data_IF_025103050454
#
_entry.id   IF_025103050454
#
_cell.length_a   1.000
_cell.length_b   1.000
_cell.length_c   1.000
_cell.angle_alpha   90.00
_cell.angle_beta   90.00
_cell.angle_gamma   90.00
#
_symmetry.space_group_name_H-M   'P 1'
#
loop_
_entity.id
_entity.type
_entity.pdbx_description
1 polymer ?
#
# COMPACT_ATOMS: atom_id res chain seq x y z
N UNK A 1 4.97 -16.91 20.58
CA UNK A 1 4.97 -18.01 19.75
C UNK A 1 3.63 -18.15 19.17
N UNK A 2 3.16 -17.14 18.14
CA UNK A 2 1.86 -17.23 17.42
C UNK A 2 2.67 -17.34 16.00
N UNK A 3 3.11 -18.18 15.10
CA UNK A 3 3.48 -18.27 13.44
C UNK A 3 2.35 -17.48 12.95
N UNK A 4 2.68 -15.98 12.32
CA UNK A 4 1.89 -15.65 10.93
C UNK A 4 1.68 -16.93 10.33
N UNK A 5 0.82 -17.01 9.75
CA UNK A 5 -0.02 -17.52 8.65
C UNK A 5 0.31 -17.16 7.87
N UNK A 6 1.61 -16.86 6.76
CA UNK A 6 1.41 -16.19 5.63
C UNK A 6 0.43 -16.77 4.79
N UNK A 7 -0.64 -16.22 4.00
CA UNK A 7 -1.67 -16.37 3.54
C UNK A 7 -0.78 -17.19 2.13
N UNK A 8 -0.03 -18.70 1.57
CA UNK A 8 -0.08 -19.02 0.44
C UNK A 8 -0.95 -18.21 -0.69
N UNK A 9 -0.52 -17.04 -1.44
CA UNK A 9 -0.97 -16.70 -2.28
C UNK A 9 -0.99 -17.52 -3.61
N UNK A 10 -2.68 -18.08 -3.86
CA UNK A 10 -2.93 -19.10 -4.42
C UNK A 10 -2.69 -18.66 -5.71
N UNK A 11 -1.73 -19.74 -6.29
CA UNK A 11 -1.27 -19.06 -7.65
C UNK A 11 -2.17 -19.78 -8.76
N UNK A 12 -3.59 -19.58 -8.37
CA UNK A 12 -4.60 -19.75 -9.57
C UNK A 12 -4.78 -18.55 -10.31
N UNK A 13 -5.23 -18.70 -11.96
CA UNK A 13 -5.55 -17.37 -12.29
C UNK A 13 -7.46 -16.83 -11.87
N UNK A 14 -7.07 -15.74 -11.44
CA UNK A 14 -8.03 -14.81 -10.51
C UNK A 14 -8.97 -14.49 -11.98
N UNK A 15 -10.23 -14.66 -12.07
CA UNK A 15 -11.50 -14.89 -12.95
C UNK A 15 -12.67 -13.42 -12.72
N UNK A 16 -12.55 -12.55 -12.79
CA UNK A 16 -13.87 -11.68 -12.98
C UNK A 16 -15.00 -12.27 -13.63
N UNK A 17 -16.23 -12.40 -13.70
CA UNK A 17 -17.10 -12.52 -14.85
C UNK A 17 -17.84 -11.39 -14.76
N UNK A 18 -18.31 -10.49 -16.12
CA UNK A 18 -19.38 -9.73 -16.48
C UNK A 18 -20.82 -10.44 -16.54
N UNK A 19 -21.65 -10.01 -16.32
CA UNK A 19 -22.94 -10.99 -16.38
C UNK A 19 -24.27 -9.72 -16.47
N UNK A 20 -24.80 -10.03 -16.94
CA UNK A 20 -25.85 -8.98 -17.75
C UNK A 20 -27.41 -9.80 -17.10
N UNK A 21 -27.65 -8.90 -16.72
CA UNK A 21 -29.38 -9.15 -16.00
C UNK A 21 -30.30 -7.94 -16.67
N UNK A 22 -31.15 -9.24 -17.04
CA UNK A 22 -32.41 -8.39 -17.47
C UNK A 22 -33.90 -8.52 -16.24
N UNK A 23 -34.09 -7.75 -15.93
CA UNK A 23 -35.04 -7.83 -14.79
C UNK A 23 -36.81 -8.58 -15.31
N UNK A 24 -36.71 -8.72 -16.23
CA UNK A 24 -38.26 -9.85 -17.38
C UNK A 24 -38.21 -10.75 -17.85
N UNK A 25 -36.56 -11.52 -17.68
CA UNK A 25 -36.01 -12.92 -17.48
C UNK A 25 -36.52 -13.41 -16.00
N UNK A 26 -37.05 -13.27 -14.86
CA UNK A 26 -36.95 -13.54 -13.49
C UNK A 26 -35.43 -13.26 -12.77
N UNK A 27 -34.78 -14.35 -12.18
CA UNK A 27 -33.27 -15.10 -11.80
C UNK A 27 -32.34 -15.21 -13.20
N UNK A 28 -32.63 -15.60 -14.20
CA UNK A 28 -31.73 -15.73 -14.79
C UNK A 28 -31.07 -14.21 -15.33
N UNK A 29 -29.88 -14.52 -15.69
CA UNK A 29 -29.12 -13.57 -16.04
C UNK A 29 -28.28 -14.59 -17.38
N UNK A 30 -27.47 -13.83 -17.70
CA UNK A 30 -26.60 -13.97 -18.81
C UNK A 30 -24.92 -13.52 -18.78
N UNK A 31 -24.12 -14.54 -18.80
CA UNK A 31 -22.43 -14.03 -18.81
C UNK A 31 -22.31 -13.87 -19.70
N UNK A 32 -20.54 -13.09 -19.96
CA UNK A 32 -20.09 -12.30 -21.05
C UNK A 32 -19.90 -13.52 -22.66
N UNK A 33 -19.62 -14.49 -21.85
CA UNK A 33 -20.03 -15.61 -22.75
C UNK A 33 -21.00 -16.60 -23.43
N UNK A 34 -22.31 -16.10 -22.66
CA UNK A 34 -23.48 -16.24 -23.09
C UNK A 34 -24.43 -17.91 -21.80
N UNK A 35 -23.34 -17.68 -21.44
CA UNK A 35 -23.64 -18.71 -19.88
C UNK A 35 -24.57 -18.20 -19.50
N UNK A 36 -25.69 -19.03 -18.99
CA UNK A 36 -26.85 -18.84 -17.75
C UNK A 36 -26.36 -18.53 -16.92
N UNK A 37 -26.95 -17.67 -16.07
CA UNK A 37 -26.70 -17.91 -14.19
C UNK A 37 -27.46 -16.99 -14.05
N UNK A 38 -27.88 -17.82 -12.62
CA UNK A 38 -28.81 -17.54 -11.52
C UNK A 38 -28.53 -16.53 -10.67
N UNK A 39 -29.03 -15.36 -10.36
CA UNK A 39 -28.50 -14.27 -9.07
C UNK A 39 -29.71 -14.70 -7.83
N UNK A 40 -29.07 -13.95 -7.15
CA UNK A 40 -29.55 -14.03 -5.92
C UNK A 40 -31.18 -13.39 -5.84
N UNK A 41 -32.06 -13.77 -5.05
CA UNK A 41 -33.34 -13.32 -4.51
C UNK A 41 -33.28 -11.48 -4.87
N UNK A 42 -32.27 -11.01 -4.03
CA UNK A 42 -31.87 -9.73 -3.54
C UNK A 42 -31.47 -8.61 -4.64
N UNK A 43 -31.04 -9.02 -6.01
CA UNK A 43 -30.67 -8.31 -7.01
C UNK A 43 -32.34 -8.09 -7.83
N UNK A 44 -32.50 -6.78 -7.57
CA UNK A 44 -33.74 -6.74 -8.69
C UNK A 44 -33.52 -5.39 -9.69
N UNK A 45 -32.35 -4.97 -10.21
CA UNK A 45 -32.18 -3.93 -10.91
C UNK A 45 -31.39 -4.93 -12.00
N UNK A 46 -32.37 -4.48 -13.28
CA UNK A 46 -31.42 -4.77 -14.17
C UNK A 46 -30.29 -4.17 -14.98
N UNK A 47 -29.40 -4.60 -15.82
CA UNK A 47 -28.00 -4.09 -15.86
C UNK A 47 -26.94 -5.32 -15.41
N UNK A 48 -25.30 -4.68 -16.16
CA UNK A 48 -24.58 -5.42 -15.24
C UNK A 48 -24.17 -5.41 -13.87
N UNK A 49 -23.33 -6.76 -14.00
CA UNK A 49 -23.09 -6.88 -12.42
C UNK A 49 -21.50 -7.82 -13.12
N UNK A 50 -20.68 -7.51 -12.02
CA UNK A 50 -19.30 -7.95 -12.03
C UNK A 50 -19.45 -9.46 -10.86
N UNK A 51 -18.74 -10.60 -11.28
CA UNK A 51 -17.97 -11.03 -9.83
C UNK A 51 -17.58 -12.08 -9.90
N UNK A 52 -16.98 -12.56 -9.09
CA UNK A 52 -15.56 -13.71 -8.81
C UNK A 52 -15.90 -14.88 -10.08
N UNK A 53 -14.98 -15.29 -10.50
CA UNK A 53 -15.52 -16.76 -11.03
C UNK A 53 -16.16 -17.52 -9.95
N UNK A 54 -15.07 -17.86 -8.98
CA UNK A 54 -15.13 -18.76 -8.18
C UNK A 54 -16.82 -18.47 -6.86
N UNK A 55 -16.91 -17.63 -7.22
CA UNK A 55 -18.44 -17.06 -6.33
C UNK A 55 -19.49 -17.76 -7.21
N UNK A 56 -19.24 -18.31 -8.36
CA UNK A 56 -20.12 -18.97 -9.11
C UNK A 56 -20.01 -20.13 -9.25
N UNK A 57 -21.20 -20.86 -8.38
CA UNK A 57 -21.02 -22.42 -8.43
C UNK A 57 -22.39 -23.12 -8.83
N UNK A 58 -21.84 -23.90 -9.99
CA UNK A 58 -22.99 -24.66 -10.96
C UNK A 58 -23.96 -23.28 -11.73
N UNK A 59 -23.55 -22.26 -12.08
CA UNK A 59 -24.40 -21.28 -12.54
C UNK A 59 -24.83 -20.98 -11.73
N UNK A 60 -24.84 -20.82 -10.08
CA UNK A 60 -25.60 -20.27 -9.36
C UNK A 60 -24.57 -19.32 -8.44
N UNK A 61 -24.79 -17.44 -8.14
CA UNK A 61 -24.54 -17.26 -6.97
C UNK A 61 -25.74 -17.06 -6.01
N UNK A 62 -24.90 -17.33 -4.94
CA UNK A 62 -25.89 -17.14 -3.86
C UNK A 62 -25.47 -15.88 -2.46
N UNK A 63 -24.51 -15.51 -2.93
CA UNK A 63 -24.60 -14.22 -1.95
C UNK A 63 -23.83 -13.05 -2.26
N UNK A 64 -25.14 -11.97 -2.35
CA UNK A 64 -25.17 -10.78 -2.68
C UNK A 64 -24.00 -10.00 -2.88
N UNK A 65 -22.85 -10.27 -1.80
CA UNK A 65 -21.83 -9.43 -1.36
C UNK A 65 -20.80 -10.06 -2.27
N UNK A 66 -20.90 -10.91 -3.04
CA UNK A 66 -20.32 -11.63 -4.22
C UNK A 66 -20.45 -10.93 -5.88
N UNK A 67 -21.14 -9.94 -5.43
CA UNK A 67 -21.22 -8.93 -6.72
C UNK A 67 -21.22 -7.83 -6.54
N UNK A 68 -21.02 -7.16 -7.58
CA UNK A 68 -20.82 -5.54 -7.77
C UNK A 68 -21.83 -4.80 -8.76
N UNK A 69 -22.84 -4.61 -8.74
CA UNK A 69 -23.40 -3.75 -9.74
C UNK A 69 -23.09 -2.17 -10.08
N UNK A 70 -22.52 -2.41 -11.81
CA UNK A 70 -22.53 -1.71 -12.71
C UNK A 70 -23.54 -0.55 -13.47
N UNK A 71 -24.80 -1.25 -13.38
CA UNK A 71 -25.92 -0.31 -13.56
C UNK A 71 -25.48 -0.75 -15.45
N UNK A 72 -24.35 0.08 -16.32
CA UNK A 72 -24.23 -0.34 -17.63
C UNK A 72 -22.65 -0.83 -17.55
N UNK A 73 -22.45 -1.44 -19.01
CA UNK A 73 -21.66 -1.93 -19.14
C UNK A 73 -20.15 -1.26 -19.28
N UNK A 74 -19.08 -1.64 -18.58
CA UNK A 74 -17.85 -0.84 -18.37
C UNK A 74 -17.25 -0.27 -20.12
N UNK A 75 -17.81 0.34 -20.64
CA UNK A 75 -17.41 0.78 -22.27
C UNK A 75 -16.26 1.52 -22.03
N UNK A 76 -15.94 2.31 -21.50
CA UNK A 76 -14.79 3.37 -20.82
C UNK A 76 -13.54 2.43 -20.53
N UNK A 77 -13.44 1.67 -19.40
CA UNK A 77 -12.83 0.84 -19.00
C UNK A 77 -12.22 -0.02 -20.06
N UNK A 78 -13.40 -0.71 -21.01
CA UNK A 78 -12.52 -1.05 -22.40
C UNK A 78 -12.39 -0.47 -23.04
N UNK A 79 -12.87 0.58 -23.43
CA UNK A 79 -11.70 1.39 -23.98
C UNK A 79 -10.43 1.67 -23.83
N UNK A 80 -9.98 2.25 -22.96
CA UNK A 80 -8.55 2.14 -21.85
C UNK A 80 -7.89 1.32 -22.19
N UNK A 81 -8.48 -0.09 -21.87
CA UNK A 81 -7.76 -1.23 -21.61
C UNK A 81 -7.37 -1.85 -22.96
N UNK A 82 -8.12 -1.95 -23.88
CA UNK A 82 -7.69 -2.25 -25.10
C UNK A 82 -6.43 -1.11 -26.16
N UNK A 83 -6.75 0.21 -25.79
CA UNK A 83 -5.74 1.06 -26.02
C UNK A 83 -4.29 0.86 -25.38
N UNK A 84 -4.28 -0.05 -24.38
CA UNK A 84 -3.30 -0.22 -23.45
C UNK A 84 -2.14 -1.05 -24.66
N UNK A 85 -0.67 -1.53 -24.24
CA UNK A 85 -0.04 -1.94 -24.70
C UNK A 85 0.42 -3.73 -25.12
N UNK A 86 -0.61 -4.08 -24.45
CA UNK A 86 -1.10 -5.79 -24.83
C UNK A 86 -1.76 -5.72 -26.05
N UNK A 87 -2.44 -4.52 -26.57
CA UNK A 87 -3.21 -4.96 -27.74
C UNK A 87 -2.06 -4.25 -28.91
N UNK A 88 -1.46 -4.98 -29.56
CA UNK A 88 -0.21 -4.68 -30.51
C UNK A 88 -1.38 -4.02 -31.79
N UNK A 89 -0.91 -3.23 -32.15
CA UNK A 89 -1.13 -2.35 -32.80
C UNK A 89 -2.95 -1.70 -33.50
N UNK A 90 -3.35 -1.81 -31.67
CA UNK A 90 -4.59 -0.82 -31.19
C UNK A 90 -4.20 0.37 -30.49
N UNK A 91 -4.18 1.24 -31.36
CA UNK A 91 -4.35 2.79 -30.63
C UNK A 91 -5.66 3.20 -30.26
N UNK A 92 -5.46 4.44 -29.24
CA UNK A 92 -6.51 5.01 -28.70
C UNK A 92 -8.46 5.13 -29.64
N UNK A 93 -7.47 5.78 -30.87
CA UNK A 93 -8.54 6.04 -31.69
C UNK A 93 -9.27 4.53 -32.45
N UNK A 94 -8.15 3.40 -32.78
CA UNK A 94 -9.00 2.20 -32.75
C UNK A 94 -10.13 1.38 -31.85
N UNK A 95 -8.94 1.63 -30.92
CA UNK A 95 -10.41 0.94 -29.69
C UNK A 95 -11.62 1.81 -29.45
N UNK A 96 -11.36 3.08 -29.63
CA UNK A 96 -12.75 3.79 -29.35
C UNK A 96 -13.99 3.55 -30.36
N UNK A 97 -12.99 3.65 -31.54
CA UNK A 97 -13.90 3.02 -32.89
C UNK A 97 -14.68 2.13 -32.45
N UNK A 98 -14.21 0.73 -32.37
CA UNK A 98 -14.19 -0.48 -32.10
C UNK A 98 -15.62 -0.47 -31.02
N UNK A 99 -15.60 0.19 -29.41
CA UNK A 99 -16.10 0.10 -28.79
C UNK A 99 -17.36 1.43 -28.81
N UNK A 100 -17.23 2.41 -29.86
CA UNK A 100 -18.04 2.92 -30.37
C UNK A 100 -19.71 2.61 -31.02
N UNK A 101 -18.79 1.63 -32.32
CA UNK A 101 -19.56 0.58 -32.99
C UNK A 101 -20.12 -0.10 -32.45
N UNK A 102 -19.80 -1.13 -31.45
CA UNK A 102 -20.39 -2.64 -30.78
C UNK A 102 -20.66 -2.31 -29.67
N UNK A 103 -20.41 -1.09 -28.78
CA UNK A 103 -21.22 -0.70 -27.69
C UNK A 103 -20.98 -1.95 -26.75
N UNK A 104 -22.13 -2.33 -25.53
CA UNK A 104 -22.37 -3.66 -25.12
C UNK A 104 -22.06 -5.12 -25.62
N UNK A 105 -22.01 -5.39 -27.56
CA UNK A 105 -21.76 -6.05 -27.80
C UNK A 105 -20.46 -6.30 -27.98
N UNK A 106 -19.24 -5.47 -27.95
CA UNK A 106 -18.07 -5.71 -27.88
C UNK A 106 -17.93 -6.85 -27.12
N UNK A 107 -17.90 -7.03 -25.80
CA UNK A 107 -17.69 -8.07 -24.80
C UNK A 107 -17.64 -9.45 -25.42
N UNK A 108 -18.96 -9.44 -25.82
CA UNK A 108 -19.50 -10.52 -26.43
C UNK A 108 -18.62 -11.41 -27.82
N UNK A 109 -18.73 -9.88 -28.57
CA UNK A 109 -17.82 -9.93 -29.80
C UNK A 109 -15.98 -10.71 -29.23
N UNK A 110 -15.44 -10.14 -28.46
CA UNK A 110 -14.42 -10.32 -27.98
C UNK A 110 -14.14 -12.08 -27.18
N UNK A 111 -15.58 -12.10 -26.21
CA UNK A 111 -15.34 -13.39 -25.34
C UNK A 111 -15.73 -15.06 -26.27
N UNK A 112 -16.54 -14.22 -27.66
CA UNK A 112 -17.35 -15.87 -28.29
C UNK A 112 -15.25 -16.22 -29.32
N UNK A 113 -15.54 -17.83 -29.85
CA UNK A 113 -14.81 -18.03 -30.44
C UNK A 113 -15.38 -17.36 -32.00
N UNK A 114 -16.80 -17.97 -32.26
CA UNK A 114 -16.85 -17.27 -33.82
C UNK A 114 -18.38 -16.74 -33.35
N UNK A 115 -18.17 -15.14 -33.60
CA UNK A 115 -19.07 -14.11 -34.07
C UNK A 115 -19.55 -13.75 -35.55
N UNK A 116 -20.76 -14.44 -36.33
CA UNK A 116 -21.25 -14.01 -37.46
C UNK A 116 -21.09 -12.70 -37.22
N UNK A 117 -20.50 -11.61 -37.85
CA UNK A 117 -20.20 -10.44 -38.05
C UNK A 117 -20.09 -10.37 -39.78
N UNK A 118 -21.28 -10.88 -40.83
CA UNK A 118 -21.93 -10.51 -41.56
C UNK A 118 -21.48 -9.65 -42.74
N UNK A 119 -21.65 -8.51 -42.35
CA UNK A 119 -21.37 -7.22 -42.82
C UNK A 119 -20.19 -6.21 -42.63
N UNK A 120 -19.24 -6.84 -42.04
CA UNK A 120 -18.03 -6.02 -41.95
C UNK A 120 -17.14 -6.32 -42.88
N UNK A 121 -16.20 -4.97 -43.87
CA UNK A 121 -15.01 -4.99 -43.96
C UNK A 121 -13.95 -6.04 -43.68
N UNK A 122 -13.35 -6.48 -44.88
CA UNK A 122 -12.04 -7.21 -44.59
C UNK A 122 -11.15 -6.97 -43.69
N UNK A 123 -11.08 -5.39 -43.82
CA UNK A 123 -9.69 -4.73 -42.26
C UNK A 123 -10.52 -4.90 -41.78
N UNK A 124 -11.92 -4.43 -41.42
CA UNK A 124 -12.30 -4.28 -39.58
C UNK A 124 -12.55 -6.25 -39.00
N UNK A 125 -12.44 -7.13 -40.42
CA UNK A 125 -12.63 -8.61 -39.58
C UNK A 125 -11.12 -8.98 -39.01
N UNK A 126 -10.47 -8.60 -39.83
CA UNK A 126 -9.13 -8.79 -39.67
C UNK A 126 -8.41 -8.38 -38.70
N UNK A 127 -8.81 -6.91 -38.06
CA UNK A 127 -8.88 -6.14 -36.85
C UNK A 127 -9.38 -6.53 -35.68
N UNK A 128 -10.26 -7.29 -35.86
CA UNK A 128 -11.35 -7.87 -34.67
C UNK A 128 -10.59 -9.23 -34.52
N UNK A 129 -10.82 -9.96 -35.18
CA UNK A 129 -9.69 -11.24 -35.02
C UNK A 129 -8.24 -11.19 -33.85
N UNK A 130 -7.66 -9.89 -34.80
CA UNK A 130 -6.20 -10.04 -33.98
C UNK A 130 -6.80 -9.50 -32.45
N UNK A 131 -7.80 -8.63 -32.16
CA UNK A 131 -8.23 -8.34 -31.02
C UNK A 131 -8.72 -9.40 -30.20
N UNK A 132 -9.23 -10.38 -30.41
CA UNK A 132 -9.86 -11.34 -30.09
C UNK A 132 -8.64 -12.67 -30.02
N UNK A 133 -7.66 -12.61 -30.55
CA UNK A 133 -6.71 -13.28 -30.46
C UNK A 133 -6.04 -13.10 -29.18
N UNK A 134 -5.82 -12.00 -28.81
CA UNK A 134 -4.79 -11.02 -27.89
C UNK A 134 -6.02 -11.13 -26.79
N UNK A 135 -7.20 -10.60 -26.55
CA UNK A 135 -8.54 -10.91 -25.48
C UNK A 135 -8.62 -12.76 -24.87
N UNK A 136 -8.21 -13.30 -25.87
CA UNK A 136 -8.51 -14.97 -25.38
C UNK A 136 -6.99 -15.08 -24.52
N UNK A 137 -5.87 -14.86 -25.17
CA UNK A 137 -4.79 -14.71 -24.34
C UNK A 137 -4.88 -14.56 -22.80
N UNK A 138 -5.07 -13.46 -22.76
CA UNK A 138 -5.29 -12.45 -21.39
C UNK A 138 -6.72 -12.43 -20.84
N UNK A 139 -7.45 -13.65 -20.81
CA UNK A 139 -8.60 -13.80 -20.99
C UNK A 139 -8.96 -13.73 -19.17
N UNK A 140 -7.96 -14.14 -18.16
CA UNK A 140 -8.32 -14.52 -16.92
C UNK A 140 -8.41 -12.74 -16.30
N UNK A 141 -7.48 -12.12 -16.75
CA UNK A 141 -7.30 -10.84 -16.16
C UNK A 141 -8.08 -9.72 -16.96
N UNK A 142 -8.37 -9.66 -18.05
CA UNK A 142 -9.37 -9.02 -19.00
C UNK A 142 -10.29 -8.08 -17.76
N UNK A 143 -11.08 -8.87 -17.58
CA UNK A 143 -12.64 -7.96 -17.03
C UNK A 143 -12.31 -7.54 -15.55
N UNK A 144 -10.61 -7.96 -15.00
CA UNK A 144 -10.52 -6.89 -13.94
C UNK A 144 -9.99 -5.88 -14.51
N UNK A 145 -9.19 -5.76 -14.98
CA UNK A 145 -8.62 -4.63 -15.77
C UNK A 145 -9.15 -3.44 -16.35
N UNK A 146 -10.28 -3.91 -17.12
CA UNK A 146 -11.22 -3.46 -17.50
C UNK A 146 -12.43 -2.52 -16.10
N UNK A 147 -12.86 -3.51 -15.70
CA UNK A 147 -13.45 -2.58 -14.59
C UNK A 147 -12.51 -2.02 -13.48
N UNK A 148 -11.38 -2.16 -12.96
CA UNK A 148 -10.56 -1.22 -12.55
C UNK A 148 -10.39 -0.01 -13.10
N UNK A 149 -9.85 0.00 -14.89
CA UNK A 149 -10.07 0.90 -15.31
C UNK A 149 -11.41 2.00 -15.22
N UNK A 150 -12.54 1.18 -15.39
CA UNK A 150 -13.78 1.71 -15.18
C UNK A 150 -13.83 2.82 -14.67
N UNK A 151 -13.58 2.23 -13.16
CA UNK A 151 -13.75 2.36 -11.60
C UNK A 151 -12.45 3.78 -11.87
N UNK A 152 -11.58 4.24 -12.54
CA UNK A 152 -10.58 4.96 -13.04
C UNK A 152 -9.47 5.19 -11.87
N UNK A 153 -9.16 3.91 -12.15
CA UNK A 153 -7.41 3.37 -11.52
C UNK A 153 -6.63 3.41 -12.54
N UNK A 154 -5.49 4.03 -11.79
CA UNK A 154 -4.24 3.90 -12.77
C UNK A 154 -3.88 2.59 -12.95
N UNK A 155 -2.70 2.70 -13.84
CA UNK A 155 -2.49 0.91 -14.58
C UNK A 155 -1.40 0.20 -13.29
N UNK A 156 -0.69 1.50 -12.43
CA UNK A 156 0.28 1.08 -11.12
C UNK A 156 -0.73 0.47 -9.71
N UNK A 157 -1.65 1.13 -9.98
CA UNK A 157 -2.91 0.58 -8.81
C UNK A 157 -3.57 -0.84 -9.00
N UNK A 158 -3.87 -1.03 -10.69
CA UNK A 158 -4.16 -1.83 -11.31
C UNK A 158 -3.18 -3.44 -10.79
N UNK A 159 -2.05 -3.12 -10.68
CA UNK A 159 -1.06 -4.06 -10.47
C UNK A 159 -1.62 -4.51 -8.55
N UNK A 160 -1.09 -2.96 -8.08
CA UNK A 160 -1.55 -3.37 -7.05
C UNK A 160 -2.88 -4.04 -6.47
N UNK A 161 -3.47 -3.98 -6.59
CA UNK A 161 -5.11 -4.27 -6.44
C UNK A 161 -4.53 -5.63 -6.89
N UNK A 162 -4.38 -6.02 -7.64
CA UNK A 162 -4.31 -7.88 -8.17
C UNK A 162 -3.30 -8.09 -7.00
N UNK A 163 -2.47 -7.56 -6.67
CA UNK A 163 -1.36 -8.49 -5.57
C UNK A 163 -2.09 -8.74 -4.40
N UNK A 164 -2.82 -7.42 -3.70
CA UNK A 164 -3.12 -7.47 -2.47
C UNK A 164 -4.75 -8.19 -2.32
N UNK A 165 -5.68 -8.39 -3.68
CA UNK A 165 -6.84 -8.68 -3.32
C UNK A 165 -7.22 -9.69 -4.45
N UNK A 166 -6.77 -9.98 -5.41
CA UNK A 166 -7.44 -10.71 -6.54
C UNK A 166 -8.51 -11.31 -6.52
N UNK A 167 -9.30 -12.57 -6.22
CA UNK A 167 -10.67 -12.50 -6.66
C UNK A 167 -11.19 -11.97 -5.17
N UNK A 168 -10.63 -11.52 -4.32
CA UNK A 168 -11.53 -10.73 -3.04
C UNK A 168 -12.15 -9.82 -3.04
N UNK A 169 -11.01 -8.78 -3.96
CA UNK A 169 -11.98 -7.34 -4.50
C UNK A 169 -13.48 -6.60 -4.58
N UNK A 170 -14.20 -8.24 -4.68
CA UNK A 170 -15.60 -7.95 -5.13
C UNK A 170 -16.09 -7.86 -3.87
N UNK A 171 -15.60 -8.51 -2.65
CA UNK A 171 -16.40 -9.19 -1.46
C UNK A 171 -15.46 -7.74 -0.89
N UNK A 172 -14.16 -7.62 -0.93
CA UNK A 172 -13.54 -6.27 -0.23
C UNK A 172 -14.54 -4.94 -0.53
N UNK A 173 -14.66 -4.32 -1.80
CA UNK A 173 -15.70 -3.42 -1.85
C UNK A 173 -16.84 -3.58 -1.32
N UNK A 174 -17.56 -4.69 -1.01
CA UNK A 174 -18.83 -4.67 -0.28
C UNK A 174 -18.59 -4.50 1.13
N UNK A 175 -17.62 -5.18 1.85
CA UNK A 175 -17.56 -5.60 3.12
C UNK A 175 -16.67 -4.78 3.86
N UNK A 176 -15.43 -4.21 3.37
CA UNK A 176 -14.26 -3.59 3.70
C UNK A 176 -13.71 -2.36 3.14
N UNK A 177 -14.36 -1.60 2.35
CA UNK A 177 -14.45 -0.75 1.01
C UNK A 177 -12.97 0.19 1.10
N UNK A 178 -12.67 0.65 2.58
CA UNK A 178 -11.58 1.69 3.23
C UNK A 178 -10.51 0.79 3.39
N UNK A 179 -10.59 -0.78 3.12
CA UNK A 179 -8.96 -1.40 3.44
C UNK A 179 -8.29 -1.14 1.77
N UNK A 180 -8.38 -0.76 1.23
CA UNK A 180 -7.94 -0.42 -0.21
C UNK A 180 -7.09 0.93 -0.32
N UNK A 181 -7.04 2.02 0.24
CA UNK A 181 -7.06 2.89 0.85
C UNK A 181 -5.38 2.26 1.19
N UNK A 182 -5.33 1.66 2.36
CA UNK A 182 -4.10 1.32 3.51
C UNK A 182 -3.19 0.30 2.74
N UNK A 183 -3.64 -0.47 1.58
CA UNK A 183 -3.09 -1.41 0.57
C UNK A 183 -2.97 -1.12 -0.65
N UNK A 184 -3.57 -0.17 -1.40
CA UNK A 184 -2.86 0.43 -2.68
C UNK A 184 -2.05 1.62 -2.51
N UNK A 185 -1.31 1.62 -3.44
CA UNK A 185 -0.26 2.92 -3.00
C UNK A 185 -1.16 3.64 -3.69
N UNK A 186 -0.79 5.15 -3.35
CA UNK A 186 -1.38 6.31 -3.87
C UNK A 186 -2.79 6.27 -4.22
N UNK A 187 -3.65 5.34 -4.16
CA UNK A 187 -5.07 5.56 -3.65
C UNK A 187 -5.45 6.56 -2.57
N UNK A 188 -5.81 7.68 -3.48
CA UNK A 188 -6.75 8.71 -2.31
C UNK A 188 -7.79 8.46 -1.18
N UNK A 189 -8.41 9.01 -0.19
CA UNK A 189 -9.70 8.50 -0.20
C UNK A 189 -10.51 8.97 -0.84
N UNK A 190 -10.30 10.53 -1.00
CA UNK A 190 -11.19 11.08 -2.20
C UNK A 190 -11.83 10.33 -3.53
N UNK A 191 -10.27 9.83 -4.67
CA UNK A 191 -10.82 8.71 -5.09
C UNK A 191 -11.53 7.58 -5.40
N UNK A 192 -11.49 6.60 -3.65
CA UNK A 192 -12.17 6.05 -3.18
C UNK A 192 -13.67 6.28 -3.34
N UNK A 193 -14.02 7.25 -2.62
CA UNK A 193 -15.48 7.60 -2.07
C UNK A 193 -15.85 7.87 -3.93
N UNK A 194 -15.03 8.38 -4.90
CA UNK A 194 -15.84 8.43 -6.16
C UNK A 194 -16.15 7.35 -6.55
N UNK A 195 -15.37 6.34 -6.24
CA UNK A 195 -15.59 4.71 -6.51
C UNK A 195 -16.90 4.22 -5.85
N UNK A 196 -16.90 4.50 -5.00
CA UNK A 196 -18.05 4.29 -3.80
C UNK A 196 -19.62 4.83 -4.62
N UNK A 197 -19.70 6.36 -4.99
CA UNK A 197 -20.45 7.07 -5.87
C UNK A 197 -21.27 6.17 -7.10
N UNK A 198 -19.82 5.69 -7.56
CA UNK A 198 -20.09 5.33 -9.15
C UNK A 198 -20.68 3.69 -8.93
N UNK A 199 -20.45 2.65 -7.82
CA UNK A 199 -20.75 1.37 -7.87
C UNK A 199 -22.10 1.36 -6.84
N UNK A 200 -22.17 2.78 -6.34
CA UNK A 200 -24.09 3.20 -5.20
C UNK A 200 -23.65 2.20 -4.08
N UNK A 201 -22.36 2.02 -3.37
CA UNK A 201 -21.76 1.25 -2.58
C UNK A 201 -22.40 2.79 -1.01
N UNK A 202 -23.10 2.33 -0.88
CA UNK A 202 -24.16 3.37 0.71
C UNK A 202 -22.39 3.02 1.65
N UNK A 203 -22.26 4.37 2.68
CA UNK A 203 -21.51 3.88 2.88
C UNK A 203 -22.34 4.54 4.32
N UNK A 204 -22.18 4.71 6.16
CA UNK A 204 -22.79 5.32 6.78
C UNK A 204 -21.66 6.60 6.96
N UNK A 205 -22.09 7.71 7.83
CA UNK A 205 -20.82 8.70 7.70
C UNK A 205 -20.09 8.71 8.83
N UNK A 206 -20.32 7.59 9.65
CA UNK A 206 -19.70 7.29 10.71
C UNK A 206 -18.55 6.19 10.15
N UNK A 207 -18.60 5.35 9.15
CA UNK A 207 -17.92 5.09 8.53
C UNK A 207 -17.13 5.86 7.96
N UNK A 208 -17.06 6.61 7.02
CA UNK A 208 -16.49 7.51 5.96
C UNK A 208 -15.46 8.52 7.30
N UNK A 209 -16.07 8.74 8.42
CA UNK A 209 -15.25 9.86 9.55
C UNK A 209 -13.95 8.98 10.40
N UNK A 210 -14.25 7.26 10.55
CA UNK A 210 -13.30 6.21 10.96
C UNK A 210 -12.05 6.23 10.02
N UNK A 211 -12.68 6.15 8.81
CA UNK A 211 -11.39 6.16 7.64
C UNK A 211 -10.90 6.91 7.54
N UNK A 212 -11.43 8.04 7.16
CA UNK A 212 -10.80 9.23 7.08
C UNK A 212 -9.65 9.80 8.17
N UNK A 213 -10.06 9.16 9.37
CA UNK A 213 -9.40 9.71 10.62
C UNK A 213 -7.99 8.86 10.47
N UNK A 214 -8.24 7.35 9.91
CA UNK A 214 -7.19 6.46 9.96
C UNK A 214 -6.17 7.01 9.03
N UNK A 215 -6.82 7.35 7.74
CA UNK A 215 -5.69 8.17 6.28
C UNK A 215 -5.23 8.96 7.00
N UNK A 216 -6.11 10.20 7.28
CA UNK A 216 -4.74 11.33 7.80
C UNK A 216 -3.83 11.19 8.67
N UNK A 217 -4.37 10.61 9.88
CA UNK A 217 -2.99 9.48 10.92
C UNK A 217 -2.10 9.12 9.88
N UNK A 218 -2.65 7.78 9.29
CA UNK A 218 -1.35 7.49 8.50
C UNK A 218 -0.21 8.20 7.43
N UNK A 219 -1.55 9.37 7.01
CA UNK A 219 -0.51 10.47 5.84
C UNK A 219 -0.01 11.41 6.51
N UNK A 220 -0.18 11.57 8.03
CA UNK A 220 0.52 12.16 8.45
C UNK A 220 1.88 11.77 9.60
N UNK A 221 2.40 10.78 9.34
CA UNK A 221 3.26 10.06 9.40
C UNK A 221 3.96 9.88 8.80
N UNK A 222 3.53 9.29 7.54
CA UNK A 222 4.26 9.05 6.47
C UNK A 222 4.65 10.29 5.55
N UNK A 223 4.03 11.38 5.73
CA UNK A 223 4.30 12.65 5.08
C UNK A 223 5.50 12.92 5.98
N UNK A 224 4.92 13.76 7.58
CA UNK A 224 5.82 14.82 8.16
C UNK A 224 6.20 13.75 9.47
N UNK A 225 6.02 12.62 9.43
CA UNK A 225 6.82 11.39 10.14
C UNK A 225 6.29 12.05 11.85
N UNK A 226 5.49 12.15 11.94
CA UNK A 226 4.36 12.12 13.39
C UNK A 226 3.82 10.88 13.80
N UNK A 227 4.36 10.08 14.39
CA UNK A 227 3.34 9.17 15.12
C UNK A 227 2.38 9.64 15.76
N UNK A 228 2.08 10.45 16.55
CA UNK A 228 0.95 11.23 16.79
C UNK A 228 1.09 12.85 16.72
N UNK A 229 -0.58 13.21 16.64
CA UNK A 229 -1.16 14.71 16.71
C UNK A 229 -2.36 14.99 17.47
N UNK A 230 -2.25 16.34 17.79
CA UNK A 230 -3.23 17.11 18.73
C UNK A 230 -4.66 16.57 18.13
N UNK A 231 -5.33 16.06 19.07
CA UNK A 231 -6.96 16.07 18.45
C UNK A 231 -7.47 16.58 17.52
N UNK A 232 -7.55 17.83 18.24
CA UNK A 232 -8.10 19.13 17.61
C UNK A 232 -8.01 18.71 16.09
N UNK A 233 -6.49 18.96 15.96
CA UNK A 233 -6.01 19.37 14.23
C UNK A 233 -6.58 18.08 13.62
N UNK A 234 -6.69 16.86 14.00
CA UNK A 234 -7.89 16.07 13.41
C UNK A 234 -8.56 16.10 13.33
N UNK A 235 -9.53 16.47 14.17
CA UNK A 235 -10.83 16.90 13.96
C UNK A 235 -11.38 17.45 13.24
N UNK A 236 -10.24 18.92 12.90
CA UNK A 236 -10.67 19.58 11.65
C UNK A 236 -10.62 19.21 10.42
N UNK A 237 -9.40 18.48 10.27
CA UNK A 237 -8.96 18.05 9.08
C UNK A 237 -9.91 16.93 8.62
N UNK A 238 -10.51 16.07 9.70
CA UNK A 238 -11.43 15.38 9.07
C UNK A 238 -12.78 15.97 8.53
N UNK A 239 -13.12 16.80 9.33
CA UNK A 239 -14.60 17.87 9.33
C UNK A 239 -14.13 18.54 8.14
N UNK A 240 -12.84 18.87 7.24
CA UNK A 240 -12.50 20.09 6.24
C UNK A 240 -12.82 19.09 5.43
N UNK A 241 -12.28 17.37 5.54
CA UNK A 241 -12.04 16.16 4.21
C UNK A 241 -13.51 16.15 3.78
N UNK A 242 -14.40 15.96 4.71
CA UNK A 242 -15.82 15.09 4.33
C UNK A 242 -16.91 16.34 4.36
N UNK A 243 -16.45 17.50 4.79
CA UNK A 243 -17.25 18.39 4.62
C UNK A 243 -18.73 17.85 5.98
N UNK A 244 -17.91 17.91 7.15
CA UNK A 244 -18.89 17.92 8.02
C UNK A 244 -18.65 18.03 8.94
N UNK A 245 -19.98 18.52 10.24
CA UNK A 245 -19.51 19.29 11.82
C UNK A 245 -18.38 18.68 12.28
N UNK A 246 -17.71 19.46 12.74
CA UNK A 246 -16.40 19.46 14.03
C UNK A 246 -17.13 17.84 15.10
N UNK A 247 -18.74 18.67 15.88
CA UNK A 247 -19.17 18.62 16.78
C UNK A 247 -19.53 16.48 16.00
N UNK A 248 -19.57 16.52 15.16
CA UNK A 248 -19.95 15.11 14.45
C UNK A 248 -18.59 14.10 14.77
N UNK A 249 -17.22 14.69 14.46
CA UNK A 249 -16.18 13.89 13.90
C UNK A 249 -15.83 13.65 15.73
N UNK A 250 -15.84 14.87 16.71
CA UNK A 250 -15.33 14.86 17.61
C UNK A 250 -16.49 13.12 18.07
N UNK A 251 -17.94 13.28 18.49
CA UNK A 251 -18.77 12.38 18.76
C UNK A 251 -18.38 11.17 18.47
N UNK A 252 -18.28 11.03 16.79
CA UNK A 252 -17.75 9.31 16.15
C UNK A 252 -16.47 8.93 17.13
N UNK A 253 -15.13 9.90 17.19
CA UNK A 253 -14.11 9.71 17.51
C UNK A 253 -14.34 8.93 19.10
N UNK A 254 -14.92 9.92 19.95
CA UNK A 254 -15.30 9.46 21.32
C UNK A 254 -16.18 7.84 21.33
N UNK A 255 -16.93 8.22 20.82
CA UNK A 255 -18.19 6.82 20.97
C UNK A 255 -17.02 5.17 20.04
N UNK A 256 -15.85 5.68 19.36
CA UNK A 256 -15.03 4.41 18.69
C UNK A 256 -13.95 4.30 19.65
N UNK A 257 -13.08 5.12 20.36
CA UNK A 257 -12.43 5.51 21.10
C UNK A 257 -11.26 4.43 21.15
N UNK A 258 -11.50 3.32 21.36
CA UNK A 258 -11.02 2.10 20.95
C UNK A 258 -9.85 1.87 19.94
N UNK A 259 -10.93 2.39 18.64
CA UNK A 259 -9.98 2.01 17.28
C UNK A 259 -8.68 2.75 17.49
N UNK A 260 -8.44 3.83 17.86
CA UNK A 260 -7.15 4.91 17.77
C UNK A 260 -6.78 4.90 19.52
N UNK A 261 -5.52 5.16 19.69
CA UNK A 261 -4.79 5.45 20.98
C UNK A 261 -5.11 6.90 20.88
N UNK A 262 -5.76 7.63 22.39
CA UNK A 262 -5.92 8.68 22.74
C UNK A 262 -5.02 8.73 23.90
N UNK A 263 -4.41 9.85 23.99
CA UNK A 263 -2.84 10.38 25.49
C UNK A 263 -3.01 11.54 25.65
N UNK A 264 -2.14 11.86 26.43
CA UNK A 264 -1.98 13.51 26.83
C UNK A 264 -0.07 13.46 26.96
N UNK A 265 -0.19 14.69 25.74
CA UNK A 265 1.46 14.95 25.98
C UNK A 265 1.16 16.94 26.08
N UNK A 266 2.02 17.56 27.38
CA UNK A 266 2.49 18.50 27.79
C UNK A 266 1.00 19.35 27.86
N UNK A 267 -0.11 18.24 28.47
CA UNK A 267 -1.62 19.00 28.48
C UNK A 267 -2.48 18.89 27.34
N UNK A 268 -2.02 18.68 26.42
CA UNK A 268 -2.81 18.72 25.38
C UNK A 268 -3.12 17.14 24.89
N UNK A 269 -4.11 16.75 24.54
CA UNK A 269 -5.05 15.81 24.08
C UNK A 269 -3.84 14.96 22.94
N UNK A 270 -3.43 13.92 22.42
CA UNK A 270 -3.16 13.53 21.39
C UNK A 270 -3.69 12.40 20.80
N UNK A 271 -3.75 11.91 19.59
CA UNK A 271 -4.31 11.07 18.95
C UNK A 271 -3.13 10.49 18.47
N UNK A 272 -3.57 8.67 17.68
CA UNK A 272 -2.70 7.99 16.99
C UNK A 272 -3.16 7.30 16.50
N UNK A 273 -2.97 5.94 15.51
CA UNK A 273 -3.18 4.92 15.16
C UNK A 273 -2.89 3.88 16.12
N UNK A 274 -3.71 3.30 16.18
CA UNK A 274 -2.97 1.75 17.13
C UNK A 274 -1.90 1.75 17.18
N UNK A 275 -1.42 0.68 15.71
CA UNK A 275 -0.12 0.06 15.26
C UNK A 275 1.27 1.21 15.66
N UNK A 276 0.60 2.69 15.69
CA UNK A 276 1.85 3.66 15.46
C UNK A 276 2.21 3.90 16.98
N UNK A 277 0.98 3.47 18.24
CA UNK A 277 1.64 3.54 19.52
C UNK A 277 2.35 2.61 19.64
N UNK A 278 1.82 1.18 19.28
CA UNK A 278 2.18 -0.19 19.77
C UNK A 278 3.95 -0.21 19.44
N UNK A 279 4.25 0.90 18.07
CA UNK A 279 5.44 0.72 17.65
C UNK A 279 6.66 1.58 18.71
N UNK A 280 5.78 2.60 19.04
CA UNK A 280 6.20 3.43 20.24
C UNK A 280 6.55 2.69 21.66
N UNK A 281 5.71 2.22 22.01
CA UNK A 281 5.61 1.12 23.28
C UNK A 281 6.95 0.33 23.24
N UNK A 282 7.03 -0.94 22.07
CA UNK A 282 7.74 -1.65 21.79
C UNK A 282 8.71 -1.16 21.56
N UNK A 283 9.41 -0.35 20.86
CA UNK A 283 10.81 1.08 20.85
C UNK A 283 11.24 0.72 22.32
N UNK A 284 10.23 1.80 23.42
CA UNK A 284 10.77 2.00 24.59
C UNK A 284 10.88 0.63 25.33
N UNK A 285 10.27 -0.72 25.12
CA UNK A 285 10.23 -1.67 25.85
C UNK A 285 12.14 -2.02 25.41
N UNK A 286 12.49 -2.31 24.21
CA UNK A 286 13.57 -2.54 24.01
C UNK A 286 14.51 -1.50 24.56
N UNK A 287 14.34 -0.54 24.22
CA UNK A 287 15.55 0.57 24.75
C UNK A 287 15.72 0.67 26.60
N UNK A 288 14.65 0.56 27.13
CA UNK A 288 15.16 -0.05 28.52
C UNK A 288 15.43 -1.60 28.60
N UNK A 289 15.22 -2.54 27.78
CA UNK A 289 15.78 -3.42 27.85
C UNK A 289 17.61 -3.30 27.67
N UNK A 290 17.90 -2.75 26.72
CA UNK A 290 19.26 -2.57 26.09
C UNK A 290 19.94 -1.57 27.07
N UNK A 291 18.93 -0.54 27.74
CA UNK A 291 19.58 0.14 29.01
C UNK A 291 20.13 -0.74 30.12
N UNK A 292 19.17 -1.34 31.01
CA UNK A 292 19.20 -2.13 31.76
C UNK A 292 20.53 -3.78 31.61
N UNK A 293 20.94 -3.71 30.14
CA UNK A 293 21.68 -5.15 30.05
C UNK A 293 22.85 -4.54 30.13
N UNK A 294 23.08 -3.73 29.87
CA UNK A 294 24.90 -3.06 30.18
C UNK A 294 25.26 -2.67 31.24
N UNK A 295 25.40 -3.24 32.48
CA UNK A 295 26.23 -3.65 33.23
C UNK A 295 27.36 -4.21 33.67
N UNK A 296 27.31 -4.89 31.90
CA UNK A 296 29.09 -5.65 31.50
C UNK A 296 29.73 -5.34 30.97
N UNK A 297 30.92 -4.74 31.14
CA UNK A 297 32.13 -5.03 30.33
C UNK A 297 32.95 -4.16 29.36
N UNK A 298 32.21 -3.18 29.57
CA UNK A 298 33.34 -2.15 28.32
C UNK A 298 33.84 -1.40 29.44
N UNK A 299 35.47 -1.32 29.51
CA UNK A 299 35.83 -0.72 29.84
C UNK A 299 35.85 0.71 30.59
N UNK A 300 35.53 1.10 31.61
CA UNK A 300 34.93 2.74 31.62
C UNK A 300 36.16 3.32 31.67
N UNK A 301 37.32 3.22 31.07
CA UNK A 301 38.18 4.48 31.32
C UNK A 301 37.79 5.55 30.30
N UNK A 302 38.16 6.90 31.08
CA UNK A 302 38.08 7.85 29.58
C UNK A 302 39.26 7.99 28.94
N UNK A 303 38.88 8.28 27.90
CA UNK A 303 40.10 8.79 26.52
C UNK A 303 40.11 9.95 26.69
N UNK A 304 41.65 10.37 26.23
CA UNK A 304 41.93 11.93 26.75
C UNK A 304 41.85 11.98 24.81
N UNK A 305 42.20 12.89 23.75
CA UNK A 305 42.71 13.65 23.00
C UNK A 305 43.68 12.70 21.98
N UNK A 306 44.41 12.41 22.70
CA UNK A 306 46.43 11.51 22.24
C UNK A 306 45.18 10.41 22.50
N UNK A 307 45.04 9.67 22.49
CA UNK A 307 44.51 8.60 22.68
C UNK A 307 43.17 8.04 21.71
N UNK A 308 42.91 9.22 21.06
CA UNK A 308 42.10 8.69 19.89
C UNK A 308 42.94 9.70 18.62
N UNK A 309 42.56 8.58 17.45
CA UNK A 309 43.07 8.79 16.51
C UNK A 309 42.22 9.19 15.31
N UNK A 310 42.72 9.99 14.10
CA UNK A 310 41.51 10.29 13.39
C UNK A 310 42.75 9.71 11.98
N UNK A 311 41.63 9.55 11.09
CA UNK A 311 42.58 8.93 9.66
C UNK A 311 43.65 10.30 9.26
N UNK A 312 43.37 11.32 9.28
CA UNK A 312 43.84 13.23 8.88
C UNK A 312 44.47 13.39 9.72
N UNK A 313 45.05 13.12 10.83
CA UNK A 313 45.43 13.88 12.24
C UNK A 313 44.42 15.16 12.54
N UNK A 314 43.44 15.19 12.19
CA UNK A 314 42.69 16.07 12.83
C UNK A 314 42.44 16.18 14.57
N UNK A 315 42.54 16.96 14.85
CA UNK A 315 42.35 16.88 16.31
C UNK A 315 40.78 17.47 16.57
N UNK A 316 40.53 16.22 17.54
CA UNK A 316 38.81 16.43 18.21
C UNK A 316 38.65 17.76 19.11
N UNK A 317 37.77 18.37 18.94
CA UNK A 317 37.40 19.30 20.39
C UNK A 317 37.08 18.92 21.63
N UNK A 318 36.97 19.38 22.56
CA UNK A 318 36.53 18.66 23.75
C UNK A 318 35.35 17.99 23.60
N UNK A 319 34.28 19.14 23.09
CA UNK A 319 32.87 18.60 23.33
C UNK A 319 32.72 16.89 22.35
N UNK A 320 33.57 17.38 21.27
CA UNK A 320 33.88 16.09 20.24
C UNK A 320 34.66 14.72 21.47
N UNK A 321 35.28 15.09 22.01
CA UNK A 321 36.01 13.86 23.01
C UNK A 321 35.03 13.39 24.03
N UNK A 322 34.57 14.56 24.82
CA UNK A 322 33.13 14.41 25.76
C UNK A 322 32.17 13.30 24.87
N UNK A 323 31.74 13.93 23.71
CA UNK A 323 30.42 12.72 23.23
C UNK A 323 31.35 11.22 22.98
N UNK A 324 32.42 11.31 22.39
CA UNK A 324 32.88 9.68 22.37
C UNK A 324 33.34 9.04 23.50
N UNK A 325 33.20 9.18 24.79
CA UNK A 325 33.60 9.30 26.26
C UNK A 325 32.11 8.35 26.81
N UNK A 326 31.19 9.34 26.14
CA UNK A 326 29.53 9.44 26.54
C UNK A 326 29.42 8.05 25.89
N UNK A 327 29.83 7.81 24.85
CA UNK A 327 29.31 6.99 23.74
C UNK A 327 29.72 5.63 23.87
N UNK A 328 30.73 5.61 24.61
CA UNK A 328 31.52 4.01 25.49
C UNK A 328 31.17 3.77 26.37
N UNK A 329 30.55 4.71 27.35
CA UNK A 329 30.19 4.89 28.38
C UNK A 329 28.50 4.02 28.79
N UNK A 330 27.52 4.69 27.73
CA UNK A 330 26.58 4.29 27.97
C UNK A 330 25.83 3.33 26.59
N UNK A 331 24.78 2.72 27.12
CA UNK A 331 24.56 1.44 26.61
C UNK A 331 24.07 1.81 24.77
N UNK A 332 22.99 3.18 25.20
CA UNK A 332 22.48 3.95 24.04
C UNK A 332 22.48 5.38 24.30
N UNK A 333 23.54 6.28 23.14
CA UNK A 333 23.81 7.63 23.00
C UNK A 333 22.96 7.95 21.60
N UNK A 334 23.21 9.12 21.94
CA UNK A 334 22.50 10.00 20.22
C UNK A 334 23.34 11.22 20.61
N UNK A 335 24.50 11.24 19.55
CA UNK A 335 24.69 12.36 19.13
C UNK A 335 24.28 13.32 17.60
N UNK A 336 24.21 15.03 18.56
CA UNK A 336 23.62 15.43 17.42
C UNK A 336 24.66 16.94 17.09
N UNK A 337 24.41 17.26 16.17
CA UNK A 337 24.94 18.51 15.54
C UNK A 337 24.40 18.96 13.94
N UNK A 338 25.35 20.65 13.94
CA UNK A 338 24.98 20.92 12.82
C UNK A 338 25.48 20.32 11.52
N UNK A 339 25.39 21.16 9.93
CA UNK A 339 26.37 21.05 9.48
C UNK A 339 27.33 21.13 9.65
N UNK A 340 28.63 20.51 8.71
CA UNK A 340 30.12 20.98 9.60
C UNK A 340 30.74 20.64 10.86
N UNK A 341 29.73 20.10 11.84
CA UNK A 341 30.05 20.07 13.44
C UNK A 341 30.80 18.89 13.46
N UNK A 342 31.46 18.30 12.25
CA UNK A 342 32.92 16.85 12.74
C UNK A 342 31.97 16.05 13.13
N UNK A 343 30.70 15.89 12.93
CA UNK A 343 30.08 14.19 12.97
C UNK A 343 30.59 13.22 12.70
N UNK A 344 31.00 13.26 11.38
CA UNK A 344 31.90 12.27 10.44
C UNK A 344 33.33 11.96 11.23
N UNK A 345 34.24 12.87 11.73
CA UNK A 345 35.04 13.03 12.32
C UNK A 345 35.15 12.19 13.32
N UNK A 346 34.28 12.72 14.33
CA UNK A 346 33.40 11.95 15.81
C UNK A 346 33.68 10.70 15.64
N UNK A 347 33.12 10.14 14.69
CA UNK A 347 32.46 8.41 14.03
C UNK A 347 33.64 8.01 13.97
N UNK A 348 35.05 8.58 13.11
CA UNK A 348 36.42 7.80 13.08
C UNK A 348 37.31 7.82 14.48
N UNK A 349 37.30 8.90 15.34
CA UNK A 349 37.50 8.52 16.46
C UNK A 349 36.86 7.57 17.23
N UNK A 350 35.71 7.54 17.35
CA UNK A 350 34.68 6.47 17.85
C UNK A 350 35.09 4.66 17.16
N UNK A 351 35.35 4.81 16.03
CA UNK A 351 36.05 3.58 15.82
C UNK A 351 37.09 3.43 15.61
N UNK A 352 38.01 4.15 15.88
CA UNK A 352 39.74 4.06 16.25
C UNK A 352 39.36 3.40 18.03
N UNK A 353 38.96 3.97 18.49
CA UNK A 353 38.62 3.45 20.05
C UNK A 353 38.01 1.94 19.82
N UNK A 354 36.70 1.83 19.35
CA UNK A 354 36.15 0.39 19.37
C UNK A 354 37.42 -0.72 18.81
N UNK A 355 38.30 -0.19 17.96
CA UNK A 355 39.26 -0.78 17.22
C UNK A 355 40.52 -1.54 18.28
N UNK A 356 40.98 -0.33 19.12
CA UNK A 356 41.79 -0.38 19.98
C UNK A 356 41.34 -1.79 21.20
N UNK A 357 40.06 -1.18 21.47
CA UNK A 357 39.31 -2.06 22.77
C UNK A 357 38.96 -3.64 21.88
N UNK A 358 39.10 -3.70 20.95
CA UNK A 358 38.83 -4.69 19.96
C UNK A 358 37.49 -5.47 20.56
N UNK A 359 36.16 -3.92 20.17
CA UNK A 359 35.33 -4.37 20.12
C UNK A 359 34.54 -4.57 18.75
N UNK A 360 34.05 -5.38 18.37
CA UNK A 360 32.72 -5.51 17.11
C UNK A 360 32.27 -4.67 17.17
N UNK A 361 32.27 -3.82 15.96
CA UNK A 361 31.74 -2.69 15.42
C UNK A 361 31.18 -3.03 14.03
N UNK A 362 30.29 -2.41 14.09
CA UNK A 362 29.55 -2.20 12.76
C UNK A 362 28.66 -1.07 12.36
N UNK A 363 28.92 -0.25 10.98
CA UNK A 363 28.44 0.97 10.46
C UNK A 363 27.42 0.93 9.80
N UNK A 364 26.47 1.54 10.08
CA UNK A 364 25.25 1.51 9.01
C UNK A 364 24.74 2.80 8.97
N UNK A 365 24.21 2.89 7.56
CA UNK A 365 23.92 4.17 7.42
C UNK A 365 21.81 4.56 6.55
N UNK A 366 21.26 4.96 6.97
CA UNK A 366 19.92 5.02 6.23
C UNK A 366 19.84 4.73 4.85
N UNK A 367 20.96 5.17 3.94
CA UNK A 367 21.03 5.14 2.68
C UNK A 367 22.22 4.93 2.38
N UNK A 368 22.48 3.69 1.24
CA UNK A 368 23.19 3.22 0.13
C UNK A 368 24.11 5.03 -0.32
N UNK A 369 24.26 5.40 -0.54
CA UNK A 369 24.81 7.08 -0.71
C UNK A 369 26.03 7.48 0.59
N UNK A 370 25.04 7.13 1.54
CA UNK A 370 25.63 7.64 3.67
C UNK A 370 26.67 6.61 3.74
N UNK A 371 26.36 5.76 3.46
CA UNK A 371 27.20 3.76 3.59
C UNK A 371 28.41 4.17 2.91
N UNK A 372 28.08 4.61 1.30
CA UNK A 372 29.04 4.53 0.46
C UNK A 372 30.49 5.91 0.76
N UNK A 373 29.47 6.86 1.55
CA UNK A 373 30.43 8.22 1.83
C UNK A 373 31.02 7.86 3.08
N UNK A 374 30.84 6.88 4.18
CA UNK A 374 31.44 6.35 5.84
C UNK A 374 32.64 5.62 4.74
N UNK A 375 32.37 5.15 3.93
CA UNK A 375 33.23 3.61 3.07
C UNK A 375 34.66 4.41 2.73
N UNK A 376 34.47 6.07 2.40
CA UNK A 376 35.73 6.82 2.01
C UNK A 376 36.87 7.02 2.63
N UNK A 377 36.77 6.92 3.40
CA UNK A 377 37.13 6.17 4.82
C UNK A 377 37.92 5.12 5.28
N UNK A 378 39.59 5.20 5.14
CA UNK A 378 40.35 3.91 5.26
C UNK A 378 40.04 2.82 6.58
N UNK A 379 39.76 3.97 7.33
CA UNK A 379 39.69 3.16 8.87
C UNK A 379 38.05 2.47 9.07
N UNK A 380 37.07 3.15 8.84
CA UNK A 380 35.65 3.03 8.44
C UNK A 380 35.47 1.70 7.44
N UNK A 381 36.52 2.21 6.30
CA UNK A 381 35.79 1.14 5.00
C UNK A 381 35.80 -0.50 5.18
N UNK A 382 36.83 -0.42 6.83
CA UNK A 382 37.49 -2.16 6.93
C UNK A 382 36.20 -2.59 7.58
N UNK A 383 34.97 -1.98 8.30
CA UNK A 383 33.96 -2.20 9.25
C UNK A 383 32.96 -2.55 7.85
N UNK A 384 33.32 -2.26 6.54
CA UNK A 384 32.21 -2.50 5.36
C UNK A 384 30.90 -1.48 5.61
N UNK A 385 30.88 -0.82 5.56
CA UNK A 385 29.50 -0.21 5.74
C UNK A 385 28.39 0.02 4.93
N UNK A 386 27.34 -0.39 4.98
CA UNK A 386 26.18 -0.69 5.01
C UNK A 386 24.81 0.06 4.67
N UNK A 387 23.78 -0.56 4.40
CA UNK A 387 22.36 0.08 4.37
C UNK A 387 21.71 -0.32 6.00
N UNK A 388 21.08 -0.05 6.79
CA UNK A 388 20.59 -0.43 7.82
C UNK A 388 19.59 -1.56 7.37
N UNK A 389 18.58 -1.19 6.33
CA UNK A 389 18.43 -2.36 5.70
C UNK A 389 18.93 -3.02 5.38
N UNK A 390 19.88 -3.40 4.28
CA UNK A 390 20.69 -4.75 4.11
C UNK A 390 21.44 -5.20 5.73
N UNK A 391 21.61 -4.78 6.65
CA UNK A 391 22.04 -5.32 7.94
C UNK A 391 21.32 -6.40 8.20
N UNK A 392 19.85 -5.41 8.76
CA UNK A 392 19.21 -6.27 9.40
C UNK A 392 18.42 -7.65 8.20
N UNK A 393 18.21 -7.63 6.95
CA UNK A 393 18.38 -9.01 6.20
C UNK A 393 19.57 -9.93 6.18
N UNK A 394 20.72 -9.49 6.53
CA UNK A 394 21.79 -10.37 6.40
C UNK A 394 21.90 -11.13 7.95
N UNK A 395 20.86 -10.22 8.99
CA UNK A 395 21.06 -10.83 10.27
C UNK A 395 19.51 -11.87 10.74
N UNK A 396 18.59 -11.83 9.65
CA UNK A 396 17.61 -12.77 9.93
C UNK A 396 17.47 -13.82 9.05
N UNK A 397 18.59 -13.89 8.14
CA UNK A 397 19.37 -15.33 7.51
C UNK A 397 20.37 -16.30 8.26
N UNK A 398 20.86 -15.76 9.60
CA UNK A 398 21.22 -15.82 10.79
C UNK A 398 21.10 -16.54 11.71
N UNK A 399 19.64 -16.40 12.06
CA UNK A 399 18.50 -16.35 12.80
C UNK A 399 18.11 -18.12 12.90
#
# INVERSE_FOLDING_TARGET
MMASKEAEVSTQPFHLKLIKFDSFSGKEARGSSGEKITLPKTCSSSGFYLASRNAIKKGVIKNRKELVFLGRAPLKGLERYLAGRRFKGVGEVSALSFVKEFKEESFEILSQKEVATPNLSPKTKKFIKALRESWITNEETNFYNVFLLELGFADHQIIGTYECFGDTIIKTLNTQPFSLIQKIKRLSFLDLEKIFKRLSISISEQQRILAATDYLLEKIENDRKHTCVPTEIIFQQVAELLAVEINTVEKVLEDNSSLFFVGTRREKAIISTLDAAEREENLIKELNRISKASKSGVNRKNFDAKDIRTSDDVELSDEQIDAINMALQTPISIITGGPGAGKTTLVQGLVSITKQLQLRTRLCAPTGKAAKRLAENPLMRALKPSTIHLHLAQSEDKL
#
